data_IF_334230262044
#
_entry.id   IF_334230262044
#
_cell.length_a   1.000
_cell.length_b   1.000
_cell.length_c   1.000
_cell.angle_alpha   90.00
_cell.angle_beta   90.00
_cell.angle_gamma   90.00
#
_symmetry.space_group_name_H-M   'P 1'
#
loop_
_entity.id
_entity.type
_entity.pdbx_description
1 polymer ?
#
# COMPACT_ATOMS: atom_id res chain seq x y z
N UNK A 1 13.77 1.98 30.90
CA UNK A 1 13.90 2.13 30.26
C UNK A 1 13.75 2.30 29.72
N UNK A 2 13.92 2.35 30.03
CA UNK A 2 13.54 2.76 29.40
C UNK A 2 13.29 3.14 28.61
N UNK A 3 13.02 2.93 28.80
CA UNK A 3 13.10 2.83 28.09
C UNK A 3 13.33 3.01 26.69
N UNK A 4 13.01 3.13 27.62
CA UNK A 4 13.04 2.78 26.58
C UNK A 4 12.93 3.11 25.49
N UNK A 5 12.51 3.30 25.94
CA UNK A 5 12.40 3.28 25.10
C UNK A 5 12.27 3.85 24.15
N UNK A 6 11.82 4.08 24.74
CA UNK A 6 11.99 4.38 24.09
C UNK A 6 11.91 4.34 22.91
N UNK A 7 11.80 4.56 23.12
CA UNK A 7 12.07 5.24 21.80
C UNK A 7 11.98 5.49 20.96
N UNK A 8 11.65 5.44 22.10
CA UNK A 8 11.70 6.22 21.33
C UNK A 8 11.39 7.04 20.76
N UNK A 9 11.58 6.52 20.63
CA UNK A 9 11.21 7.58 20.33
C UNK A 9 10.75 7.94 19.07
N UNK A 10 10.95 7.74 19.63
CA UNK A 10 11.18 8.28 18.94
C UNK A 10 10.88 9.17 18.24
N UNK A 11 10.94 9.69 17.94
CA UNK A 11 10.90 10.36 16.80
C UNK A 11 10.01 10.11 15.80
N UNK A 12 9.88 10.34 15.65
CA UNK A 12 9.27 9.58 14.70
C UNK A 12 8.63 10.74 13.60
N UNK A 13 8.94 10.35 12.46
CA UNK A 13 8.12 11.50 11.30
C UNK A 13 7.76 10.55 10.73
N UNK A 14 6.71 10.47 10.10
CA UNK A 14 5.62 10.08 9.35
C UNK A 14 4.55 8.98 9.59
N UNK A 15 3.70 8.57 9.96
CA UNK A 15 2.59 7.25 9.77
C UNK A 15 3.34 6.49 11.01
N UNK A 16 2.57 5.75 11.91
CA UNK A 16 2.69 5.17 12.62
C UNK A 16 1.29 4.18 12.35
N UNK A 17 2.40 2.78 11.88
CA UNK A 17 1.89 1.61 11.20
C UNK A 17 1.29 1.26 12.54
N UNK A 18 0.09 0.45 11.71
CA UNK A 18 -1.30 -0.82 12.75
C UNK A 18 -0.48 -1.93 11.82
N UNK A 19 0.08 -2.66 13.21
CA UNK A 19 0.53 -4.19 13.01
C UNK A 19 -0.34 -4.93 12.20
N UNK A 20 -1.96 -4.95 13.31
CA UNK A 20 -2.72 -5.98 13.23
C UNK A 20 -3.41 -5.22 11.53
N UNK A 21 -3.67 -4.18 11.38
CA UNK A 21 -3.93 -3.65 10.13
C UNK A 21 -3.21 -3.97 9.11
N UNK A 22 -1.82 -3.88 8.83
CA UNK A 22 -1.44 -4.59 8.02
C UNK A 22 -0.70 -6.09 8.05
N UNK A 23 -0.73 -6.64 8.91
CA UNK A 23 -1.18 -8.10 8.75
C UNK A 23 -2.40 -8.26 7.68
N UNK A 24 -3.71 -8.10 8.41
CA UNK A 24 -4.85 -8.54 8.18
C UNK A 24 -5.12 -7.78 6.40
N UNK A 25 -4.57 -6.47 6.18
CA UNK A 25 -4.78 -6.29 4.70
C UNK A 25 -4.24 -7.04 3.96
N UNK A 26 -2.74 -7.00 3.92
CA UNK A 26 -2.01 -7.74 3.31
C UNK A 26 -1.82 -9.52 3.43
N UNK A 27 -2.51 -9.64 4.22
CA UNK A 27 -2.80 -11.18 4.05
C UNK A 27 -3.50 -11.55 2.65
N UNK A 28 -4.03 -10.79 1.98
CA UNK A 28 -5.25 -11.55 0.88
C UNK A 28 -3.92 -11.10 -0.37
N UNK A 29 -3.89 -12.22 -1.17
CA UNK A 29 -3.35 -12.17 -2.55
C UNK A 29 -3.61 -11.06 -3.24
N UNK A 30 -4.99 -10.50 -3.70
CA UNK A 30 -5.26 -9.68 -4.68
C UNK A 30 -4.73 -8.47 -4.11
N UNK A 31 -4.83 -8.27 -2.92
CA UNK A 31 -3.78 -7.07 -2.51
C UNK A 31 -2.91 -6.66 -2.29
N UNK A 32 -2.37 -7.73 -2.50
CA UNK A 32 -0.46 -7.54 -2.19
C UNK A 32 -0.36 -7.51 -3.90
N UNK A 33 -0.75 -8.37 -5.05
CA UNK A 33 -0.76 -8.13 -6.21
C UNK A 33 -0.98 -6.68 -6.61
N UNK A 34 -2.12 -6.25 -6.20
CA UNK A 34 -2.51 -4.94 -6.37
C UNK A 34 -1.59 -3.72 -6.09
N UNK A 35 -0.66 -3.93 -4.54
CA UNK A 35 0.19 -3.35 -4.51
C UNK A 35 1.29 -3.17 -5.20
N UNK A 36 2.25 -4.52 -5.76
CA UNK A 36 3.46 -4.57 -6.73
C UNK A 36 3.08 -3.29 -7.78
N UNK A 37 1.53 -3.46 -8.36
CA UNK A 37 0.79 -2.99 -9.60
C UNK A 37 1.32 -1.82 -9.02
N UNK A 38 0.77 -1.05 -7.87
CA UNK A 38 0.38 0.81 -8.17
C UNK A 38 2.02 1.01 -7.59
N UNK A 39 2.82 0.26 -7.12
CA UNK A 39 4.04 0.83 -6.63
C UNK A 39 5.03 0.52 -7.70
N UNK A 40 5.38 -0.57 -8.94
CA UNK A 40 6.22 -0.83 -9.50
C UNK A 40 5.62 0.65 -11.05
N UNK A 41 4.65 0.39 -10.80
CA UNK A 41 3.72 1.05 -12.73
C UNK A 41 3.73 2.41 -12.10
N UNK A 42 3.42 2.74 -11.22
CA UNK A 42 3.01 4.22 -11.08
C UNK A 42 1.79 4.33 -10.67
N UNK A 43 0.94 5.85 -10.71
CA UNK A 43 -0.31 5.74 -10.89
C UNK A 43 -1.41 4.99 -11.92
N UNK A 44 -2.66 4.52 -11.20
CA UNK A 44 -3.62 3.44 -12.06
C UNK A 44 -4.91 3.72 -11.76
N UNK A 45 -5.75 3.48 -12.70
CA UNK A 45 -7.27 3.85 -12.40
C UNK A 45 -7.23 2.43 -12.13
N UNK A 46 -9.02 2.58 -11.09
CA UNK A 46 -9.23 1.47 -11.01
C UNK A 46 -9.45 0.02 -11.74
N UNK A 47 -10.06 0.20 -13.16
CA UNK A 47 -10.32 -0.35 -14.62
C UNK A 47 -8.48 -0.86 -14.84
N UNK A 48 -7.81 -0.10 -14.46
CA UNK A 48 -6.12 -0.67 -14.71
C UNK A 48 -5.74 -1.39 -13.97
N UNK A 49 -6.25 -2.11 -13.21
CA UNK A 49 -5.86 -2.59 -11.99
C UNK A 49 -6.88 -3.62 -11.61
N UNK A 50 -7.64 -3.44 -12.68
CA UNK A 50 -8.78 -5.01 -12.24
C UNK A 50 -7.69 -6.45 -12.88
N UNK A 51 -7.01 -6.16 -14.01
CA UNK A 51 -6.24 -7.18 -14.53
C UNK A 51 -5.36 -7.69 -13.43
N UNK A 52 -5.02 -6.44 -12.74
CA UNK A 52 -3.32 -7.33 -11.62
C UNK A 52 -4.09 -8.03 -10.81
N UNK A 53 -5.54 -7.80 -10.01
CA UNK A 53 -6.16 -8.03 -8.99
C UNK A 53 -7.03 -9.79 -9.86
N UNK A 54 -7.13 -9.65 -10.75
CA UNK A 54 -7.88 -11.17 -11.46
C UNK A 54 -9.28 -10.99 -11.09
N UNK A 55 -10.00 -9.45 -10.21
CA UNK A 55 -11.07 -9.35 -10.13
C UNK A 55 -11.95 -8.28 -10.81
N UNK A 56 -13.40 -8.51 -10.85
CA UNK A 56 -14.28 -7.67 -10.88
C UNK A 56 -14.05 -6.21 -10.59
N UNK A 57 -14.74 -5.65 -11.29
CA UNK A 57 -14.49 -3.68 -10.53
C UNK A 57 -15.14 -3.74 -9.38
N UNK A 58 -16.13 -3.88 -8.84
CA UNK A 58 -16.47 -3.64 -7.13
C UNK A 58 -15.76 -4.20 -6.54
N UNK A 59 -15.13 -5.73 -6.64
CA UNK A 59 -14.10 -6.23 -5.49
C UNK A 59 -13.10 -5.51 -5.89
N UNK A 60 -12.43 -5.07 -7.22
CA UNK A 60 -10.98 -4.33 -6.62
C UNK A 60 -11.61 -3.18 -6.34
N UNK A 61 -12.25 -2.63 -6.54
CA UNK A 61 -12.80 -1.08 -5.82
C UNK A 61 -12.88 -1.94 -4.19
N UNK A 62 -13.10 -2.65 -3.34
CA UNK A 62 -12.96 -3.04 -2.23
C UNK A 62 -11.50 -3.07 -1.39
N UNK A 63 -10.79 -4.11 -2.50
CA UNK A 63 -9.87 -3.96 -2.05
C UNK A 63 -9.20 -2.93 -2.00
N UNK A 64 -8.85 -1.69 -3.07
CA UNK A 64 -8.38 -0.20 -3.21
C UNK A 64 -8.87 0.44 -1.51
N UNK A 65 -10.29 0.41 -1.39
CA UNK A 65 -10.50 0.76 -0.18
C UNK A 65 -10.03 0.29 1.18
N UNK A 66 -9.48 -1.06 0.97
CA UNK A 66 -8.70 -1.34 1.91
C UNK A 66 -7.42 -1.23 2.20
N UNK A 67 -6.81 -1.25 1.56
CA UNK A 67 -5.34 -0.53 0.80
C UNK A 67 -5.44 0.63 1.88
N UNK A 68 -6.42 2.09 1.26
CA UNK A 68 -6.34 3.05 1.36
C UNK A 68 -6.09 3.34 3.29
N UNK A 69 -7.15 2.49 3.81
CA UNK A 69 -7.31 2.26 4.84
C UNK A 69 -6.28 2.26 5.94
N UNK A 70 -5.57 1.16 5.17
CA UNK A 70 -3.99 0.74 6.00
C UNK A 70 -3.41 1.89 5.63
N UNK A 71 -3.85 3.25 4.85
CA UNK A 71 -2.42 3.84 4.17
C UNK A 71 -1.45 3.78 3.67
N UNK A 72 -1.64 2.82 2.71
CA UNK A 72 -0.73 2.47 1.56
C UNK A 72 -0.92 2.75 0.38
N UNK A 73 -2.11 3.43 0.42
CA UNK A 73 -2.52 3.69 -1.27
C UNK A 73 -3.55 5.07 -1.08
N UNK A 74 -3.05 6.18 -1.48
CA UNK A 74 -3.68 7.28 -1.60
C UNK A 74 -4.56 7.52 -3.49
N UNK A 75 -5.58 8.17 -2.94
CA UNK A 75 -5.73 9.28 -4.31
C UNK A 75 -5.27 10.12 -5.23
N UNK A 76 -5.02 10.11 -6.15
CA UNK A 76 -4.76 11.49 -7.03
C UNK A 76 -5.63 11.33 -7.63
N UNK A 77 -5.58 13.00 -8.29
CA UNK A 77 -6.69 13.46 -9.45
C UNK A 77 -5.90 13.12 -10.94
N UNK A 78 -6.93 12.49 -11.79
CA UNK A 78 -6.95 11.96 -13.41
C UNK A 78 -6.92 13.35 -14.06
N UNK A 79 -5.47 13.93 -14.28
CA UNK A 79 -5.34 15.15 -15.28
C UNK A 79 -6.09 14.51 -16.22
N UNK A 80 -6.56 13.22 -16.75
CA UNK A 80 -7.21 13.13 -18.21
C UNK A 80 -8.76 13.04 -18.12
N UNK A 81 -9.18 12.47 -17.01
CA UNK A 81 -10.68 12.73 -16.63
C UNK A 81 -10.68 13.03 -15.59
N UNK A 82 -10.98 13.84 -14.89
CA UNK A 82 -11.44 14.55 -13.61
C UNK A 82 -12.50 13.50 -13.16
N UNK A 83 -13.21 13.00 -13.73
CA UNK A 83 -14.29 11.78 -13.04
C UNK A 83 -13.60 10.30 -12.86
N UNK A 84 -12.61 10.14 -12.90
CA UNK A 84 -11.74 9.35 -12.73
C UNK A 84 -10.74 9.37 -11.57
N UNK A 85 -10.15 8.38 -10.30
CA UNK A 85 -9.26 8.89 -9.50
C UNK A 85 -7.95 8.15 -9.81
N UNK A 86 -6.86 8.16 -9.98
CA UNK A 86 -5.66 7.55 -9.92
C UNK A 86 -5.39 6.93 -8.42
N UNK A 87 -5.03 5.48 -8.38
CA UNK A 87 -4.35 4.92 -7.04
C UNK A 87 -3.00 5.07 -7.35
N UNK A 88 -2.27 5.51 -6.34
CA UNK A 88 -1.04 5.78 -6.07
C UNK A 88 -0.28 5.40 -4.75
N UNK A 89 0.71 4.80 -4.70
CA UNK A 89 1.54 4.12 -3.58
C UNK A 89 1.81 5.38 -2.61
N UNK A 90 1.55 5.56 -1.07
CA UNK A 90 1.40 6.37 -0.17
C UNK A 90 2.63 6.79 -0.09
N UNK A 91 3.41 8.25 0.41
CA UNK A 91 4.65 8.26 -0.03
C UNK A 91 5.66 7.98 1.24
N UNK A 92 4.96 7.29 2.07
CA UNK A 92 5.74 7.10 3.26
C UNK A 92 5.55 5.48 3.98
N UNK A 93 5.09 5.08 2.64
CA UNK A 93 5.38 3.31 2.73
C UNK A 93 7.24 2.37 2.12
N UNK A 94 7.28 1.93 2.93
CA UNK A 94 8.90 1.49 3.25
C UNK A 94 9.39 0.03 2.05
N UNK A 95 8.90 0.64 1.35
CA UNK A 95 9.59 0.19 -0.28
C UNK A 95 10.64 0.53 -0.59
N UNK A 96 11.49 -0.93 -0.43
CA UNK A 96 12.76 -1.15 -1.76
C UNK A 96 12.09 -2.12 -2.58
N UNK A 97 12.75 -1.41 -4.09
CA UNK A 97 12.90 -2.45 -5.11
C UNK A 97 14.26 -3.30 -5.52
N UNK A 98 13.65 -4.35 -5.68
CA UNK A 98 14.95 -4.80 -6.03
C UNK A 98 14.29 -5.67 -7.32
N UNK A 99 15.74 -6.63 -7.60
CA UNK A 99 15.42 -7.65 -8.95
C UNK A 99 14.73 -8.55 -8.71
N UNK A 100 14.55 -8.88 -7.80
CA UNK A 100 13.36 -10.40 -7.42
C UNK A 100 11.73 -9.63 -7.00
N UNK A 101 11.98 -8.09 -7.21
CA UNK A 101 10.26 -7.46 -6.92
C UNK A 101 10.42 -6.92 -5.79
N UNK A 102 9.38 -6.57 -5.22
CA UNK A 102 9.27 -5.69 -4.02
C UNK A 102 9.54 -5.95 -2.32
N UNK A 103 10.36 -5.19 -1.39
CA UNK A 103 10.19 -5.66 -0.03
C UNK A 103 9.67 -4.76 0.79
N UNK A 104 8.97 -4.66 1.34
CA UNK A 104 8.19 -3.74 2.36
C UNK A 104 8.89 -4.55 3.53
N UNK A 105 9.71 -2.80 4.18
CA UNK A 105 10.16 -3.43 5.72
C UNK A 105 9.20 -2.27 6.49
N UNK A 106 8.22 -2.73 7.41
CA UNK A 106 7.40 -2.17 8.17
C UNK A 106 7.84 -2.05 9.68
N UNK A 107 9.15 -2.69 10.16
CA UNK A 107 9.60 -2.68 11.54
C UNK A 107 9.32 -3.92 12.21
N UNK A 108 7.85 -4.51 12.41
CA UNK A 108 7.65 -5.13 12.96
C UNK A 108 7.30 -6.53 11.56
N UNK A 109 7.47 -6.54 11.01
CA UNK A 109 7.38 -7.20 9.55
C UNK A 109 7.72 -6.82 8.13
N UNK A 110 8.77 -7.47 7.67
CA UNK A 110 9.13 -7.50 6.29
C UNK A 110 8.84 -8.42 5.30
N UNK A 111 8.09 -7.65 4.36
CA UNK A 111 7.48 -8.54 3.21
C UNK A 111 8.00 -8.35 1.92
N UNK A 112 8.11 -9.67 1.29
CA UNK A 112 8.53 -9.70 -0.19
C UNK A 112 7.09 -9.89 -0.79
N UNK A 113 7.43 -8.87 -1.58
CA UNK A 113 5.84 -9.27 -2.81
C UNK A 113 6.34 -10.10 -4.14
#
# INVERSE_FOLDING_TARGET
MPDTNLPSNANPVGPTWDEDLIYETLGHRARRKLLVWIAAGGPHTAEDLMGAAGKRLDATLKHLVSLRAAKLVVLQENPRDGRKYLYALAPNVPVTKTEKGLVLDFGFVTLRL
#
